data_IF_357825639600
#
_entry.id   IF_357825639600
#
_cell.length_a   1.000
_cell.length_b   1.000
_cell.length_c   1.000
_cell.angle_alpha   90.00
_cell.angle_beta   90.00
_cell.angle_gamma   90.00
#
_symmetry.space_group_name_H-M   'P 1'
#
loop_
_entity.id
_entity.type
_entity.pdbx_description
1 polymer ?
#
# COMPACT_ATOMS: atom_id res chain seq x y z
N UNK A 1 56.68 -28.66 -33.55
CA UNK A 1 57.00 -27.42 -34.21
C UNK A 1 55.39 -27.00 -34.55
N UNK A 2 55.06 -26.41 -33.43
CA UNK A 2 53.43 -26.00 -33.23
C UNK A 2 53.06 -24.50 -33.03
N UNK A 3 52.27 -24.56 -34.61
CA UNK A 3 52.38 -22.92 -35.26
C UNK A 3 51.24 -22.17 -34.55
N UNK A 4 51.24 -21.38 -33.44
CA UNK A 4 49.73 -20.52 -32.87
C UNK A 4 49.25 -19.84 -33.85
N UNK A 5 48.14 -19.74 -33.74
CA UNK A 5 47.49 -19.05 -35.31
C UNK A 5 46.69 -17.87 -34.43
N UNK A 6 47.22 -16.71 -34.11
CA UNK A 6 46.85 -15.71 -33.23
C UNK A 6 45.37 -14.78 -34.79
N UNK A 7 44.37 -15.47 -34.28
CA UNK A 7 43.25 -14.60 -34.84
C UNK A 7 43.32 -13.84 -34.44
N UNK A 8 43.71 -12.19 -35.03
CA UNK A 8 43.36 -11.16 -34.90
C UNK A 8 42.04 -10.81 -35.25
N UNK A 9 41.19 -10.85 -34.42
CA UNK A 9 39.31 -9.75 -34.71
C UNK A 9 39.91 -8.55 -35.30
N UNK A 10 39.58 -8.12 -36.44
CA UNK A 10 39.90 -7.09 -37.02
C UNK A 10 38.86 -5.84 -36.38
N UNK A 11 39.44 -4.53 -36.16
CA UNK A 11 39.23 -3.19 -35.32
C UNK A 11 38.28 -2.88 -35.08
N UNK A 12 37.32 -2.92 -36.74
CA UNK A 12 35.45 -2.98 -36.80
C UNK A 12 34.29 -3.79 -36.24
N UNK A 13 35.10 -5.06 -36.20
CA UNK A 13 34.26 -5.87 -35.11
C UNK A 13 34.36 -6.25 -34.24
N UNK A 14 36.00 -5.82 -33.20
CA UNK A 14 35.66 -5.06 -32.18
C UNK A 14 34.88 -4.18 -31.24
N UNK A 15 34.62 -2.86 -32.43
CA UNK A 15 33.91 -2.06 -32.09
C UNK A 15 32.00 -2.16 -32.29
N UNK A 16 31.69 -2.80 -33.09
CA UNK A 16 30.39 -3.71 -33.24
C UNK A 16 30.10 -4.53 -32.07
N UNK A 17 31.28 -5.72 -31.65
CA UNK A 17 30.48 -6.49 -30.66
C UNK A 17 30.60 -5.88 -29.25
N UNK A 18 31.10 -4.52 -28.82
CA UNK A 18 30.88 -3.69 -27.70
C UNK A 18 29.72 -2.89 -28.15
N UNK A 19 28.69 -2.35 -29.12
CA UNK A 19 27.87 -1.31 -29.21
C UNK A 19 26.98 -2.39 -28.89
N UNK A 20 27.14 -3.81 -29.63
CA UNK A 20 25.79 -4.63 -29.96
C UNK A 20 25.71 -5.39 -27.89
N UNK A 21 26.81 -5.04 -27.31
CA UNK A 21 27.06 -6.06 -25.96
C UNK A 21 26.54 -4.56 -25.13
N UNK A 22 26.32 -2.85 -25.13
CA UNK A 22 26.07 -2.05 -24.65
C UNK A 22 24.07 -2.14 -24.82
N UNK A 23 24.06 -2.32 -26.24
CA UNK A 23 22.56 -2.68 -26.64
C UNK A 23 21.99 -3.81 -25.44
N UNK A 24 22.45 -4.96 -25.50
CA UNK A 24 22.14 -5.49 -24.71
C UNK A 24 21.84 -5.64 -23.20
N UNK A 25 22.91 -4.49 -22.56
CA UNK A 25 22.82 -4.57 -21.42
C UNK A 25 21.93 -3.61 -20.57
N UNK A 26 21.01 -2.91 -21.54
CA UNK A 26 20.16 -1.84 -21.49
C UNK A 26 18.40 -2.72 -21.30
N UNK A 27 18.30 -3.36 -21.68
CA UNK A 27 17.07 -4.48 -21.66
C UNK A 27 16.52 -4.97 -20.12
N UNK A 28 17.58 -5.01 -19.56
CA UNK A 28 17.34 -5.53 -18.04
C UNK A 28 16.47 -4.69 -17.54
N UNK A 29 15.74 -3.56 -17.29
CA UNK A 29 15.13 -3.09 -16.37
C UNK A 29 14.04 -4.09 -15.98
N UNK A 30 14.29 -4.72 -14.65
CA UNK A 30 13.47 -5.24 -13.67
C UNK A 30 12.17 -4.74 -13.64
N UNK A 31 11.24 -5.44 -13.91
CA UNK A 31 9.56 -4.38 -13.90
C UNK A 31 9.57 -4.53 -12.09
N UNK A 32 9.70 -3.40 -11.36
CA UNK A 32 10.09 -3.09 -10.02
C UNK A 32 8.67 -4.23 -9.24
N UNK A 33 7.48 -4.06 -10.30
CA UNK A 33 6.31 -4.50 -9.71
C UNK A 33 5.88 -5.41 -10.89
N UNK A 34 6.26 -7.02 -10.24
CA UNK A 34 5.95 -8.15 -11.54
C UNK A 34 4.80 -8.04 -12.71
N UNK A 35 4.01 -8.02 -13.69
CA UNK A 35 2.92 -7.67 -14.24
C UNK A 35 2.45 -6.32 -14.15
N UNK A 36 2.80 -5.39 -13.55
CA UNK A 36 2.72 -4.15 -13.76
C UNK A 36 3.71 -3.12 -14.38
N UNK A 37 2.46 -2.32 -15.57
CA UNK A 37 3.77 -1.30 -16.34
C UNK A 37 3.36 0.11 -15.21
N UNK A 38 4.25 0.81 -15.66
CA UNK A 38 3.62 2.17 -15.28
C UNK A 38 2.53 3.10 -16.36
N UNK A 39 1.54 3.68 -15.37
CA UNK A 39 0.39 4.11 -15.83
C UNK A 39 0.73 4.91 -17.24
N UNK A 40 0.31 5.11 -18.10
CA UNK A 40 0.28 5.71 -19.06
C UNK A 40 -0.13 7.27 -19.10
N UNK A 41 -1.17 7.80 -18.39
CA UNK A 41 -2.37 8.63 -18.45
C UNK A 41 -2.50 8.79 -17.21
N UNK A 42 -1.41 9.66 -16.55
CA UNK A 42 -1.34 9.66 -15.18
C UNK A 42 -2.67 10.90 -14.44
N UNK A 43 -2.91 11.96 -15.50
CA UNK A 43 -3.92 13.15 -15.02
C UNK A 43 -5.37 12.07 -15.44
N UNK A 44 -5.54 11.25 -16.24
CA UNK A 44 -6.73 10.80 -16.64
C UNK A 44 -7.30 9.92 -15.18
N UNK A 45 -6.06 8.65 -14.77
CA UNK A 45 -6.15 8.00 -13.61
C UNK A 45 -6.42 8.67 -12.31
N UNK A 46 -5.52 9.93 -11.85
CA UNK A 46 -6.08 10.83 -10.83
C UNK A 46 -7.27 11.61 -11.24
N UNK A 47 -7.65 11.62 -11.88
CA UNK A 47 -9.48 12.33 -12.50
C UNK A 47 -10.06 11.75 -11.96
N UNK A 48 -9.91 10.31 -12.38
CA UNK A 48 -11.27 9.05 -12.05
C UNK A 48 -11.10 8.57 -11.08
N UNK A 49 -9.77 8.31 -10.12
CA UNK A 49 -9.96 7.73 -8.91
C UNK A 49 -10.26 9.29 -8.12
N UNK A 50 -9.98 9.95 -8.61
CA UNK A 50 -10.97 11.58 -7.42
C UNK A 50 -12.42 11.47 -7.26
N UNK A 51 -13.01 11.49 -9.06
CA UNK A 51 -13.97 11.43 -9.21
C UNK A 51 -15.08 10.26 -8.42
N UNK A 52 -14.05 8.67 -8.40
CA UNK A 52 -14.78 7.35 -7.75
C UNK A 52 -14.78 8.09 -6.14
N UNK A 53 -13.32 8.05 -5.20
CA UNK A 53 -13.47 8.38 -4.05
C UNK A 53 -14.59 9.05 -3.12
N UNK A 54 -14.38 10.47 -4.06
CA UNK A 54 -15.62 11.38 -3.53
C UNK A 54 -17.04 11.43 -3.61
N UNK A 55 -17.53 10.00 -4.32
CA UNK A 55 -18.53 9.06 -4.41
C UNK A 55 -19.33 8.31 -3.07
N UNK A 56 -17.87 7.98 -2.82
CA UNK A 56 -18.01 6.79 -2.00
C UNK A 56 -17.86 7.08 -0.28
N UNK A 57 -18.96 7.26 0.12
CA UNK A 57 -19.08 7.78 1.34
C UNK A 57 -19.13 7.12 2.57
N UNK A 58 -18.96 5.75 2.44
CA UNK A 58 -19.03 4.54 3.38
C UNK A 58 -18.23 3.23 2.81
N UNK A 59 -18.18 2.54 3.72
CA UNK A 59 -17.36 0.97 2.67
C UNK A 59 -17.66 0.35 4.00
N UNK A 60 -18.01 -1.02 3.95
CA UNK A 60 -17.91 -1.99 4.97
C UNK A 60 -17.23 -3.10 3.94
N UNK A 61 -16.36 -3.93 4.80
CA UNK A 61 -16.13 -5.22 4.38
C UNK A 61 -15.45 -6.02 5.43
N UNK A 62 -14.98 -7.29 5.43
CA UNK A 62 -14.50 -8.41 5.89
C UNK A 62 -12.58 -7.77 5.60
N UNK A 63 -11.76 -8.22 6.13
CA UNK A 63 -10.23 -8.12 6.23
C UNK A 63 -9.80 -9.18 6.35
N UNK A 64 -8.17 -9.18 5.50
CA UNK A 64 -6.85 -10.38 6.35
C UNK A 64 -5.84 -9.69 6.25
N UNK A 65 -5.50 -9.87 7.76
CA UNK A 65 -4.02 -9.20 7.76
C UNK A 65 -3.10 -10.01 7.64
N UNK A 66 -1.81 -10.30 7.18
CA UNK A 66 -0.92 -11.21 6.99
C UNK A 66 0.14 -9.81 7.49
N UNK A 67 1.01 -10.21 8.70
CA UNK A 67 1.95 -9.36 9.54
C UNK A 67 3.06 -10.43 9.12
N UNK A 68 4.34 -10.50 8.54
CA UNK A 68 5.34 -11.23 8.26
C UNK A 68 7.04 -10.55 9.01
N UNK A 69 7.09 -11.01 10.14
CA UNK A 69 8.21 -10.72 10.50
C UNK A 69 9.96 -11.20 10.07
N UNK A 70 10.21 -10.47 9.45
CA UNK A 70 11.45 -10.66 8.90
C UNK A 70 12.78 -11.71 9.36
N UNK A 71 13.09 -11.72 10.83
CA UNK A 71 13.67 -11.22 11.08
C UNK A 71 13.23 -12.76 11.79
N UNK A 72 11.98 -13.50 12.59
CA UNK A 72 11.60 -14.68 13.03
C UNK A 72 10.98 -15.81 11.96
N UNK A 73 10.94 -15.24 10.43
CA UNK A 73 10.40 -16.21 9.69
C UNK A 73 9.10 -16.39 9.70
N UNK A 74 8.60 -15.93 11.08
CA UNK A 74 6.93 -15.66 11.05
C UNK A 74 6.14 -15.19 10.20
N UNK A 75 5.00 -15.69 10.17
CA UNK A 75 3.56 -14.82 9.84
C UNK A 75 2.40 -15.10 10.96
N UNK A 76 1.72 -13.50 11.00
CA UNK A 76 0.78 -13.79 11.74
C UNK A 76 -0.18 -13.37 10.99
N UNK A 77 -1.04 -13.96 11.11
CA UNK A 77 -2.69 -13.93 10.16
C UNK A 77 -3.73 -13.63 11.03
N UNK A 78 -4.34 -13.02 11.25
CA UNK A 78 -5.40 -12.28 11.74
C UNK A 78 -6.77 -12.01 10.75
N UNK A 79 -8.10 -11.64 10.88
CA UNK A 79 -9.21 -12.04 10.36
C UNK A 79 -10.01 -10.64 11.19
N UNK A 80 -10.95 -10.11 10.27
CA UNK A 80 -11.89 -9.46 11.27
C UNK A 80 -12.85 -8.70 9.85
N UNK A 81 -13.37 -7.20 10.68
CA UNK A 81 -14.33 -6.78 9.78
C UNK A 81 -14.03 -5.45 9.91
N UNK A 82 -14.15 -4.26 8.99
CA UNK A 82 -13.74 -3.34 8.77
C UNK A 82 -15.09 -2.35 8.19
N UNK A 83 -15.00 -0.88 8.61
CA UNK A 83 -16.05 0.02 8.36
C UNK A 83 -15.50 0.96 8.38
N UNK A 84 -15.40 2.24 7.18
CA UNK A 84 -15.46 3.71 7.11
C UNK A 84 -16.43 3.84 6.67
N UNK A 85 -16.13 5.47 7.32
CA UNK A 85 -16.85 6.25 6.70
C UNK A 85 -16.56 7.68 6.74
N UNK A 86 -16.98 8.22 5.66
CA UNK A 86 -16.67 10.01 5.07
C UNK A 86 -16.39 10.82 6.82
N UNK A 87 -15.66 11.54 6.70
CA UNK A 87 -15.14 12.27 8.28
C UNK A 87 -14.52 11.70 9.11
N UNK A 88 -13.59 10.78 8.37
CA UNK A 88 -12.51 10.02 9.53
C UNK A 88 -13.51 9.45 10.59
N UNK A 89 -14.14 8.53 10.13
CA UNK A 89 -14.72 7.45 10.76
C UNK A 89 -13.78 6.02 10.18
N UNK A 90 -12.94 4.76 10.96
CA UNK A 90 -12.74 3.86 10.71
C UNK A 90 -12.98 2.75 12.43
N UNK A 91 -13.41 2.00 11.91
CA UNK A 91 -13.33 0.86 12.85
C UNK A 91 -13.23 -0.65 12.59
N UNK A 92 -12.32 -0.63 12.79
CA UNK A 92 -11.74 -2.06 12.55
C UNK A 92 -12.02 -3.03 13.88
N UNK A 93 -12.55 -4.34 13.62
CA UNK A 93 -12.55 -5.68 14.51
C UNK A 93 -12.24 -6.64 14.36
N UNK A 94 -10.90 -7.21 14.57
CA UNK A 94 -10.70 -8.25 14.74
C UNK A 94 -11.06 -9.80 15.86
N UNK A 95 -11.40 -10.49 14.97
CA UNK A 95 -12.03 -11.85 15.20
C UNK A 95 -10.94 -12.91 15.72
N UNK A 96 -9.90 -13.30 14.93
CA UNK A 96 -8.89 -14.17 14.75
C UNK A 96 -7.81 -13.35 14.58
N UNK A 97 -6.86 -14.21 15.29
CA UNK A 97 -6.74 -15.10 16.65
C UNK A 97 -7.53 -14.45 17.77
N UNK A 98 -7.12 -12.88 17.90
CA UNK A 98 -7.58 -12.36 19.47
C UNK A 98 -8.56 -11.81 18.77
N UNK A 99 -9.47 -11.72 19.91
CA UNK A 99 -10.29 -10.32 19.72
C UNK A 99 -9.91 -8.87 19.96
N UNK A 100 -9.37 -7.94 19.00
CA UNK A 100 -8.85 -6.64 19.27
C UNK A 100 -10.32 -5.28 18.34
N UNK A 101 -10.50 -4.55 19.14
CA UNK A 101 -11.76 -3.62 18.72
C UNK A 101 -10.69 -2.03 18.48
N UNK A 102 -10.31 -1.66 17.12
CA UNK A 102 -9.98 -0.33 16.77
C UNK A 102 -10.82 0.73 16.64
N UNK A 103 -11.52 1.76 17.22
CA UNK A 103 -12.75 2.40 16.27
C UNK A 103 -11.23 4.31 16.24
N UNK A 104 -11.50 4.74 15.27
CA UNK A 104 -11.10 6.61 14.75
C UNK A 104 -12.33 6.81 14.74
N UNK A 105 -12.53 7.93 15.38
CA UNK A 105 -13.48 8.41 15.12
C UNK A 105 -13.28 10.36 14.81
N UNK A 106 -12.72 10.92 14.09
CA UNK A 106 -12.02 12.16 14.11
C UNK A 106 -10.46 11.89 14.78
N UNK A 107 -10.54 12.54 15.82
CA UNK A 107 -9.28 12.72 16.04
C UNK A 107 -9.14 11.58 17.70
N UNK A 108 -10.38 11.21 17.84
CA UNK A 108 -10.43 10.26 18.88
C UNK A 108 -10.03 8.61 18.56
N UNK A 109 -9.35 8.22 18.60
CA UNK A 109 -8.55 6.64 18.71
C UNK A 109 -9.27 6.22 19.95
N UNK A 110 -9.94 5.13 20.37
CA UNK A 110 -10.27 3.73 21.29
C UNK A 110 -9.83 2.17 20.91
N UNK A 111 -9.09 1.70 21.42
CA UNK A 111 -8.54 0.36 21.73
C UNK A 111 -9.29 -0.24 22.65
N UNK A 112 -9.81 -1.69 22.37
CA UNK A 112 -9.90 -2.49 23.12
C UNK A 112 -9.28 -4.31 22.93
N UNK A 113 -8.18 -4.29 23.50
CA UNK A 113 -7.53 -5.73 23.34
C UNK A 113 -7.90 -6.87 24.39
N UNK A 114 -8.94 -7.73 24.08
CA UNK A 114 -9.40 -8.40 25.30
C UNK A 114 -10.29 -7.85 25.93
N UNK A 115 -10.38 -7.85 27.48
CA UNK A 115 -11.24 -7.00 28.76
C UNK A 115 -10.22 -5.78 28.69
N UNK A 116 -9.29 -5.11 27.91
CA UNK A 116 -8.44 -4.56 28.26
C UNK A 116 -8.81 -2.97 27.75
N UNK A 117 -9.75 -2.18 28.19
CA UNK A 117 -10.18 -1.00 27.04
C UNK A 117 -8.93 0.38 27.67
N UNK A 118 -8.17 1.09 27.05
CA UNK A 118 -7.36 1.93 26.37
C UNK A 118 -8.42 3.07 25.64
N UNK A 119 -8.93 4.04 26.29
CA UNK A 119 -9.17 5.25 25.32
C UNK A 119 -7.30 6.27 24.68
N UNK A 120 -6.90 5.83 23.57
CA UNK A 120 -5.73 6.50 23.37
C UNK A 120 -6.37 8.10 22.86
N UNK A 121 -5.31 9.08 23.23
CA UNK A 121 -5.75 10.18 22.83
C UNK A 121 -4.52 10.11 21.31
N UNK A 122 -5.08 10.23 19.97
CA UNK A 122 -3.78 10.07 18.85
C UNK A 122 -2.74 11.32 18.89
N UNK A 123 -2.61 12.26 20.01
CA UNK A 123 -1.91 13.34 20.31
C UNK A 123 -0.64 12.49 21.25
N UNK A 124 -0.34 11.33 21.79
CA UNK A 124 0.37 10.51 22.17
C UNK A 124 0.88 9.61 22.25
N UNK A 125 0.47 9.26 20.56
CA UNK A 125 1.23 8.11 19.91
C UNK A 125 1.12 8.29 17.98
N UNK A 126 2.61 9.41 17.85
CA UNK A 126 2.35 9.87 16.64
C UNK A 126 2.84 8.41 15.46
N UNK A 127 3.00 7.65 15.98
CA UNK A 127 3.11 6.79 15.11
C UNK A 127 1.19 5.66 14.84
N UNK A 128 0.71 5.17 15.62
CA UNK A 128 -0.64 5.44 15.49
C UNK A 128 -1.33 6.11 14.37
N UNK A 129 -1.13 7.27 15.05
CA UNK A 129 -1.69 8.58 14.19
C UNK A 129 -1.60 8.41 12.59
N UNK A 130 -0.08 8.40 12.22
CA UNK A 130 0.28 8.21 10.80
C UNK A 130 -0.07 7.37 9.87
N UNK A 131 -0.56 5.79 10.66
CA UNK A 131 -0.66 4.46 10.19
C UNK A 131 -2.67 5.39 9.79
N UNK A 132 -2.96 5.30 10.97
CA UNK A 132 -4.40 5.75 10.85
C UNK A 132 -4.73 6.98 9.86
N UNK A 133 -3.94 8.00 9.74
CA UNK A 133 -3.77 8.78 8.21
C UNK A 133 -3.80 8.47 6.87
N UNK A 134 -3.03 7.20 7.30
CA UNK A 134 -2.29 6.81 5.66
C UNK A 134 -3.72 5.94 5.47
N UNK A 135 -4.61 5.06 6.17
CA UNK A 135 -5.64 4.43 5.93
C UNK A 135 -7.00 4.86 5.40
N UNK A 136 -7.34 6.75 5.98
CA UNK A 136 -7.63 7.04 5.45
C UNK A 136 -7.31 7.93 4.15
N UNK A 137 -6.19 8.19 4.20
CA UNK A 137 -5.85 9.03 3.07
C UNK A 137 -6.06 8.29 1.89
N UNK A 138 -5.61 6.58 2.10
CA UNK A 138 -5.73 6.05 0.79
C UNK A 138 -7.94 5.59 0.64
N UNK A 139 -8.53 5.47 1.47
CA UNK A 139 -10.10 5.04 1.36
C UNK A 139 -10.66 6.43 0.87
N UNK A 140 -9.71 7.59 1.26
CA UNK A 140 -10.78 9.06 0.45
C UNK A 140 -9.89 9.39 -0.79
N UNK A 141 -8.58 9.03 -1.06
CA UNK A 141 -7.99 8.60 -2.08
C UNK A 141 -7.01 10.18 -2.44
N UNK A 142 -7.19 10.87 -1.47
CA UNK A 142 -6.21 12.14 -0.68
C UNK A 142 -4.95 11.61 -0.76
N UNK A 143 -4.34 10.15 -0.42
CA UNK A 143 -2.98 9.80 -0.67
C UNK A 143 -2.02 10.42 -1.93
N UNK A 144 -2.90 10.34 -2.95
CA UNK A 144 -1.69 10.71 -4.25
C UNK A 144 -1.55 12.71 -4.17
N UNK A 145 -2.52 12.85 -3.55
CA UNK A 145 -2.07 14.17 -3.57
C UNK A 145 -1.43 14.78 -2.18
N UNK A 146 -0.49 13.96 -1.23
CA UNK A 146 -0.03 14.10 -0.01
C UNK A 146 1.27 14.33 0.08
N UNK A 147 1.83 16.00 0.28
CA UNK A 147 3.34 16.17 -0.16
C UNK A 147 4.05 15.06 0.42
N UNK A 148 3.79 14.81 1.90
CA UNK A 148 4.48 13.93 2.90
C UNK A 148 4.91 12.14 2.00
N UNK A 149 4.67 11.94 0.66
CA UNK A 149 5.56 10.99 -0.18
C UNK A 149 5.76 11.40 -1.70
N UNK A 150 6.57 10.60 -2.10
CA UNK A 150 6.78 10.48 -3.19
C UNK A 150 5.63 9.31 -4.41
N UNK A 151 4.96 9.76 -5.04
CA UNK A 151 4.27 8.59 -5.30
C UNK A 151 4.16 8.37 -6.87
N UNK A 152 4.49 7.40 -7.14
CA UNK A 152 4.58 6.16 -8.30
C UNK A 152 3.45 5.26 -8.56
N UNK A 153 2.70 5.69 -9.70
CA UNK A 153 1.54 4.07 -10.00
C UNK A 153 1.56 3.79 -11.01
N UNK A 154 1.15 2.44 -11.11
CA UNK A 154 1.31 1.08 -11.94
C UNK A 154 0.14 0.55 -12.38
N UNK A 155 0.09 0.21 -13.67
CA UNK A 155 -1.19 -0.57 -13.74
C UNK A 155 -0.74 -2.09 -14.08
N UNK A 156 -1.87 -3.00 -14.11
CA UNK A 156 -2.08 -4.06 -15.11
C UNK A 156 -4.28 -3.94 -15.74
N UNK A 157 -4.03 -5.15 -16.21
CA UNK A 157 -5.28 -5.29 -16.85
C UNK A 157 -6.68 -5.45 -16.08
N UNK A 158 -6.25 -5.60 -14.32
CA UNK A 158 -7.76 -5.43 -13.37
C UNK A 158 -7.30 -4.35 -12.31
N UNK A 159 -6.39 -4.00 -12.40
CA UNK A 159 -5.67 -3.25 -11.16
C UNK A 159 -4.55 -2.17 -11.35
N UNK A 160 -4.83 -1.22 -10.46
CA UNK A 160 -3.80 0.02 -10.33
C UNK A 160 -3.04 -0.32 -9.22
N UNK A 161 -1.86 -0.10 -9.01
CA UNK A 161 -0.94 -0.19 -8.05
C UNK A 161 -0.17 1.32 -7.35
N UNK A 162 -0.67 1.67 -6.75
CA UNK A 162 -0.35 3.31 -5.48
C UNK A 162 1.07 2.90 -4.69
N UNK A 163 2.39 3.44 -4.97
CA UNK A 163 3.13 3.29 -4.93
C UNK A 163 3.75 4.72 -3.56
N UNK A 164 3.62 4.89 -2.44
CA UNK A 164 3.66 5.68 -1.75
C UNK A 164 5.09 5.77 -1.18
N UNK A 165 6.43 6.60 -1.40
CA UNK A 165 7.59 6.25 -0.62
C UNK A 165 7.59 7.73 0.44
N UNK A 166 7.61 7.09 1.14
CA UNK A 166 7.79 8.62 2.67
C UNK A 166 8.81 9.51 2.73
N UNK A 167 8.65 10.66 2.43
CA UNK A 167 9.42 11.56 2.31
C UNK A 167 9.40 12.59 3.66
N UNK A 168 8.22 12.77 4.80
CA UNK A 168 7.95 13.43 5.96
C UNK A 168 9.21 12.27 7.06
N UNK A 169 9.75 13.12 7.98
CA UNK A 169 10.63 12.19 8.72
C UNK A 169 10.18 11.23 9.77
N UNK A 170 9.00 11.52 10.06
CA UNK A 170 7.99 10.47 11.23
C UNK A 170 7.85 9.35 10.48
N UNK A 171 6.87 9.08 8.99
CA UNK A 171 6.62 8.05 8.23
C UNK A 171 8.13 7.81 7.68
N UNK A 172 9.20 8.21 7.22
CA UNK A 172 10.45 7.59 6.74
C UNK A 172 11.17 6.73 8.17
N UNK A 173 11.38 7.22 9.07
CA UNK A 173 11.75 6.64 10.08
C UNK A 173 10.80 5.18 10.11
N UNK A 174 9.80 4.88 9.46
CA UNK A 174 8.70 3.76 10.34
C UNK A 174 9.20 2.75 8.95
N UNK A 175 8.56 3.65 7.63
CA UNK A 175 8.21 2.55 6.34
C UNK A 175 9.13 3.47 5.09
N UNK A 176 9.61 1.87 4.65
CA UNK A 176 10.31 2.06 3.22
C UNK A 176 8.99 2.89 2.28
N UNK A 177 7.75 1.28 2.03
CA UNK A 177 6.91 1.79 0.99
C UNK A 177 6.22 1.72 1.60
N UNK A 178 4.77 1.91 0.87
CA UNK A 178 3.28 1.54 0.91
C UNK A 178 3.04 1.70 -0.07
N UNK A 179 2.40 0.16 -0.27
CA UNK A 179 1.82 0.33 -1.81
C UNK A 179 0.24 -0.18 -1.45
N UNK A 180 -0.51 0.40 -2.57
CA UNK A 180 -2.36 0.40 -2.64
C UNK A 180 -2.53 -0.09 -3.66
N UNK A 181 -3.19 -1.26 -3.39
CA UNK A 181 -3.99 -2.40 -5.08
C UNK A 181 -4.97 -1.68 -5.20
N UNK A 182 -5.87 -0.68 -5.92
CA UNK A 182 -7.08 -0.07 -6.29
C UNK A 182 -7.47 -1.00 -7.31
N UNK A 183 -8.85 -1.60 -7.38
CA UNK A 183 -9.72 -2.03 -8.45
C UNK A 183 -10.06 -1.22 -9.47
N UNK A 184 -9.63 -1.47 -11.03
CA UNK A 184 -9.79 -0.46 -12.01
C UNK A 184 -11.37 -0.13 -12.29
N UNK A 185 -12.35 -1.41 -11.76
CA UNK A 185 -13.42 -1.41 -12.00
C UNK A 185 -14.21 0.34 -11.23
N UNK A 186 -14.27 0.03 -10.25
CA UNK A 186 -15.14 1.15 -8.80
C UNK A 186 -14.11 1.94 -8.35
N UNK A 187 -12.32 1.99 -8.46
CA UNK A 187 -11.67 2.73 -7.87
C UNK A 187 -11.43 2.41 -6.55
N UNK A 188 -11.94 1.43 -5.55
CA UNK A 188 -11.96 0.76 -4.37
C UNK A 188 -10.56 0.74 -3.76
N UNK A 189 -10.27 0.81 -2.81
CA UNK A 189 -8.94 -0.38 -2.53
C UNK A 189 -9.24 -1.69 -2.14
N UNK A 190 -8.46 -2.58 -1.95
CA UNK A 190 -8.36 -4.07 -2.41
C UNK A 190 -7.60 -4.28 -1.72
N UNK A 191 -6.32 -3.83 -1.18
CA UNK A 191 -5.20 -3.77 -0.59
C UNK A 191 -4.40 -2.98 0.06
N UNK A 192 -3.55 -2.69 1.17
CA UNK A 192 -2.82 -1.92 1.81
C UNK A 192 -1.57 -2.92 2.43
N UNK A 193 -0.38 -2.59 1.55
CA UNK A 193 0.79 -3.04 2.06
C UNK A 193 1.85 -2.09 2.31
N UNK A 194 2.13 -2.17 3.90
CA UNK A 194 3.44 -1.78 4.68
C UNK A 194 4.60 -2.30 4.82
N UNK A 195 5.67 -1.67 4.32
CA UNK A 195 7.03 -2.45 4.11
C UNK A 195 7.54 -1.37 5.08
N UNK A 196 7.84 -1.97 6.12
CA UNK A 196 9.06 -1.59 7.47
C UNK A 196 10.13 -1.19 6.88
N UNK A 197 11.26 -0.68 7.73
CA UNK A 197 12.50 -0.48 7.44
C UNK A 197 13.21 -1.80 8.01
N UNK A 198 12.85 -2.27 9.16
CA UNK A 198 13.08 -3.54 9.61
C UNK A 198 13.11 -4.89 8.67
N UNK A 199 12.34 -4.54 7.89
CA UNK A 199 12.35 -5.89 6.35
C UNK A 199 10.91 -6.33 6.42
N UNK A 200 10.20 -5.75 7.64
CA UNK A 200 8.72 -6.32 8.39
C UNK A 200 7.52 -6.06 7.41
N UNK A 201 7.20 -6.59 6.71
CA UNK A 201 6.00 -6.03 6.07
C UNK A 201 4.08 -6.29 6.65
N UNK A 202 2.90 -5.42 6.71
CA UNK A 202 2.09 -5.62 7.03
C UNK A 202 1.22 -5.50 5.18
N UNK A 203 0.70 -6.64 5.47
CA UNK A 203 -0.49 -7.17 4.15
C UNK A 203 -1.82 -6.70 4.57
N UNK A 204 -2.82 -5.89 4.49
CA UNK A 204 -4.16 -6.01 4.52
C UNK A 204 -4.57 -6.21 3.38
N UNK A 205 -5.56 -7.05 3.00
CA UNK A 205 -6.35 -7.13 1.92
C UNK A 205 -8.26 -7.17 2.33
N UNK A 206 -8.95 -6.41 1.96
CA UNK A 206 -10.13 -6.02 1.90
C UNK A 206 -11.27 -6.92 0.67
N UNK A 207 -12.07 -8.27 1.81
CA UNK A 207 -13.04 -8.88 0.92
C UNK A 207 -14.02 -8.77 0.82
N UNK A 208 -14.66 -8.92 0.28
CA UNK A 208 -16.62 -8.83 0.27
C UNK A 208 -16.96 -7.17 0.55
N UNK A 209 -16.27 -6.63 -0.58
CA UNK A 209 -16.69 -5.00 0.13
C UNK A 209 -17.96 -4.43 -0.68
N UNK A 210 -18.71 -3.72 0.36
CA UNK A 210 -19.97 -3.17 0.41
C UNK A 210 -19.49 -1.44 0.25
N UNK A 211 -19.54 -0.67 -1.43
CA UNK A 211 -19.55 0.89 -1.20
C UNK A 211 -20.71 1.17 -0.77
N UNK A 212 -20.83 2.17 -0.17
CA UNK A 212 -22.08 3.14 0.30
C UNK A 212 -23.12 2.25 1.06
N UNK A 213 -22.45 1.43 1.98
CA UNK A 213 -23.14 0.76 2.29
C UNK A 213 -24.38 1.39 3.67
N UNK A 214 -25.33 1.70 4.33
CA UNK A 214 -25.37 2.35 5.35
C UNK A 214 -25.36 1.68 6.63
N UNK A 215 -24.47 2.72 7.24
CA UNK A 215 -23.57 2.38 8.62
C UNK A 215 -23.90 3.34 9.54
N UNK A 216 -24.74 2.80 10.79
CA UNK A 216 -25.05 3.53 11.98
C UNK A 216 -23.95 4.42 12.70
N UNK A 217 -23.88 5.66 13.01
CA UNK A 217 -22.70 6.17 13.74
C UNK A 217 -22.40 5.84 14.99
N UNK A 218 -23.53 4.77 15.72
CA UNK A 218 -23.23 4.29 16.92
C UNK A 218 -22.34 3.10 16.48
N UNK A 219 -21.37 2.21 15.26
CA UNK A 219 -20.56 1.62 15.09
C UNK A 219 -19.21 2.37 15.73
N UNK A 220 -19.40 3.82 15.49
CA UNK A 220 -18.22 4.81 15.70
C UNK A 220 -18.11 5.20 16.78
N UNK A 221 -18.84 5.03 17.74
CA UNK A 221 -18.86 5.67 19.38
C UNK A 221 -18.64 4.41 20.06
N UNK A 222 -17.43 4.99 21.19
CA UNK A 222 -17.35 4.31 22.57
C UNK A 222 -18.53 5.28 23.33
N UNK A 223 -19.14 4.11 24.58
CA UNK A 223 -19.56 4.28 25.40
C UNK A 223 -19.08 4.33 26.79
#
# INVERSE_FOLDING_TARGET
MYRWINCYICPPMRKIILIVLMLAAGLSMKAQYPGYVVVADLVKFKTEFAAATQKTVSIKSDFVQEKNLSMLSEKITSKGKFWFKKESQVRMEYSHPYQYLMILNKDKVFVKDGQKENKISTKSNKIFQQINKIMIDCMQGTALNNPDFKTRIFENKNSSLVELVPLAKGMKDLFKTITVIVDKKDYSVTSIEMLELSGDNTIIRFLNKELNADIPDALFTVK
#
